data_IF_664252072397
#
_entry.id   IF_664252072397
#
_cell.length_a   1.000
_cell.length_b   1.000
_cell.length_c   1.000
_cell.angle_alpha   90.00
_cell.angle_beta   90.00
_cell.angle_gamma   90.00
#
_symmetry.space_group_name_H-M   'P 1'
#
loop_
_entity.id
_entity.type
_entity.pdbx_description
1 polymer ?
#
# COMPACT_ATOMS: atom_id res chain seq x y z
N UNK A 1 -4.13 12.17 11.95
CA UNK A 1 -5.15 11.90 11.43
C UNK A 1 -5.88 11.19 12.06
N UNK A 2 -7.21 11.38 12.27
CA UNK A 2 -8.29 10.33 13.01
C UNK A 2 -8.42 9.14 11.68
N UNK A 3 -9.45 8.01 12.34
CA UNK A 3 -10.12 7.30 11.69
C UNK A 3 -11.47 7.95 10.61
N UNK A 4 -12.07 8.55 11.11
CA UNK A 4 -13.37 9.10 10.61
C UNK A 4 -12.57 10.21 9.38
N UNK A 5 -11.40 10.95 9.65
CA UNK A 5 -11.06 11.74 8.27
C UNK A 5 -10.36 11.13 7.43
N UNK A 6 -9.76 9.94 7.82
CA UNK A 6 -8.91 9.00 6.81
C UNK A 6 -10.24 8.15 5.94
N UNK A 7 -10.98 7.92 6.19
CA UNK A 7 -12.65 7.26 5.63
C UNK A 7 -13.14 8.15 4.90
N UNK A 8 -13.38 9.45 5.62
CA UNK A 8 -13.55 10.71 4.63
C UNK A 8 -13.44 10.77 3.44
N UNK A 9 -11.75 10.78 3.57
CA UNK A 9 -10.73 11.57 2.43
C UNK A 9 -10.83 10.74 1.29
N UNK A 10 -10.49 9.26 1.93
CA UNK A 10 -10.16 8.30 1.24
C UNK A 10 -10.54 6.73 0.95
N UNK A 11 -11.59 6.46 1.87
CA UNK A 11 -12.39 5.48 0.94
C UNK A 11 -13.09 4.88 0.01
N UNK A 12 -13.75 6.31 -1.02
CA UNK A 12 -14.12 6.20 -1.67
C UNK A 12 -13.31 5.87 -3.03
N UNK A 13 -12.26 6.22 -2.35
CA UNK A 13 -11.21 6.47 -3.64
C UNK A 13 -10.45 4.52 -3.72
N UNK A 14 -10.17 4.68 -2.43
CA UNK A 14 -9.88 3.18 -2.22
C UNK A 14 -10.81 1.93 -2.80
N UNK A 15 -12.04 2.18 -2.73
CA UNK A 15 -13.13 1.28 -3.40
C UNK A 15 -13.22 0.88 -4.75
N UNK A 16 -12.62 2.18 -5.24
CA UNK A 16 -12.86 2.29 -6.83
C UNK A 16 -11.21 1.64 -7.30
N UNK A 17 -10.10 1.63 -6.81
CA UNK A 17 -9.19 1.03 -6.70
C UNK A 17 -9.23 -0.48 -6.38
N UNK A 18 -9.47 -1.16 -5.27
CA UNK A 18 -10.25 -2.24 -5.52
C UNK A 18 -10.79 -3.38 -6.64
N UNK A 19 -11.97 -2.07 -7.09
CA UNK A 19 -12.64 -2.37 -7.91
C UNK A 19 -12.07 -3.13 -9.08
N UNK A 20 -11.21 -1.98 -9.46
CA UNK A 20 -10.46 -2.18 -11.05
C UNK A 20 -8.98 -3.35 -10.63
N UNK A 21 -8.74 -3.31 -9.49
CA UNK A 21 -7.90 -4.55 -9.07
C UNK A 21 -9.22 -6.14 -9.50
N UNK A 22 -10.30 -6.05 -8.62
CA UNK A 22 -10.79 -7.28 -8.59
C UNK A 22 -11.23 -7.45 -10.61
N UNK A 23 -11.93 -6.37 -11.43
CA UNK A 23 -11.68 -6.58 -12.77
C UNK A 23 -10.64 -6.74 -13.28
N UNK A 24 -9.19 -6.54 -12.52
CA UNK A 24 -8.12 -7.19 -13.63
C UNK A 24 -7.86 -8.41 -13.04
N UNK A 25 -7.91 -9.34 -12.83
CA UNK A 25 -7.99 -10.75 -12.40
C UNK A 25 -8.95 -11.83 -13.17
N UNK A 26 -9.80 -10.90 -14.09
CA UNK A 26 -10.27 -11.80 -14.92
C UNK A 26 -10.14 -11.68 -16.16
N UNK A 27 -8.66 -10.62 -16.43
CA UNK A 27 -7.64 -11.32 -17.27
C UNK A 27 -6.32 -11.98 -16.79
N UNK A 28 -5.97 -11.75 -15.78
CA UNK A 28 -5.08 -12.82 -15.18
C UNK A 28 -5.26 -13.08 -13.73
N UNK A 29 -5.27 -14.22 -14.08
CA UNK A 29 -5.94 -15.00 -12.67
C UNK A 29 -4.69 -14.45 -11.44
N UNK A 30 -5.40 -14.52 -9.99
CA UNK A 30 -4.43 -14.17 -9.01
C UNK A 30 -3.42 -15.32 -8.26
N UNK A 31 -2.86 -15.27 -9.03
CA UNK A 31 -2.04 -17.00 -8.57
C UNK A 31 -0.57 -16.31 -8.36
N UNK A 32 0.36 -16.95 -7.62
CA UNK A 32 1.86 -17.09 -7.50
C UNK A 32 2.66 -16.64 -8.91
N UNK A 33 2.42 -17.98 -9.72
CA UNK A 33 2.91 -17.84 -10.99
C UNK A 33 2.57 -17.14 -11.96
N UNK A 34 1.65 -15.85 -11.40
CA UNK A 34 1.19 -14.83 -12.25
C UNK A 34 2.00 -13.37 -12.01
N UNK A 35 2.50 -13.57 -10.61
CA UNK A 35 2.91 -12.37 -9.84
C UNK A 35 4.06 -11.70 -10.78
N UNK A 36 4.84 -12.46 -11.92
CA UNK A 36 5.35 -11.47 -12.81
C UNK A 36 4.72 -10.83 -14.16
N UNK A 37 3.96 -11.34 -13.95
CA UNK A 37 2.77 -10.76 -15.42
C UNK A 37 2.55 -9.35 -15.48
N UNK A 38 2.83 -8.81 -16.86
CA UNK A 38 2.75 -7.02 -17.09
C UNK A 38 1.38 -7.35 -17.80
N UNK A 39 1.09 -5.90 -17.61
CA UNK A 39 -0.07 -5.59 -18.45
C UNK A 39 -0.20 -3.71 -18.46
N UNK A 40 -0.23 -3.19 -19.77
CA UNK A 40 -0.68 -1.90 -19.34
C UNK A 40 -1.67 -1.09 -18.32
N UNK A 41 -2.55 -1.84 -18.05
CA UNK A 41 -3.62 -1.94 -17.13
C UNK A 41 -2.75 -2.35 -15.74
N UNK A 42 -1.94 -2.92 -15.39
CA UNK A 42 -1.58 -3.01 -14.19
C UNK A 42 -0.57 -1.99 -13.94
N UNK A 43 0.03 -1.45 -14.84
CA UNK A 43 1.07 -0.66 -14.94
C UNK A 43 0.21 1.00 -14.34
N UNK A 44 -0.95 1.23 -15.38
CA UNK A 44 -1.59 2.19 -14.41
C UNK A 44 -2.68 2.00 -13.33
N UNK A 45 -2.71 0.67 -12.94
CA UNK A 45 -3.18 0.88 -11.62
C UNK A 45 -2.01 0.82 -10.38
N UNK A 46 -1.29 0.34 -10.24
CA UNK A 46 -0.21 0.43 -9.74
C UNK A 46 0.43 1.61 -10.11
N UNK A 47 0.71 3.31 -10.58
CA UNK A 47 0.77 4.07 -10.87
C UNK A 47 -0.23 4.70 -9.83
N UNK A 48 -1.91 4.55 -9.96
CA UNK A 48 -2.68 4.90 -9.12
C UNK A 48 -2.63 4.78 -7.74
N UNK A 49 -2.01 3.63 -7.26
CA UNK A 49 -2.18 2.97 -5.59
C UNK A 49 -1.10 3.69 -5.23
N UNK A 50 0.77 4.05 -5.81
CA UNK A 50 0.97 4.27 -5.52
C UNK A 50 1.02 5.68 -4.99
N UNK A 51 0.69 6.90 -6.15
CA UNK A 51 0.14 8.03 -5.87
C UNK A 51 -0.77 8.50 -5.02
N UNK A 52 -1.79 7.26 -4.49
CA UNK A 52 -2.78 7.05 -3.60
C UNK A 52 -2.21 7.01 -1.75
N UNK A 53 -1.74 6.13 -1.91
CA UNK A 53 -0.92 5.58 -0.76
C UNK A 53 0.35 6.76 -0.64
N UNK A 54 1.18 7.07 -0.97
CA UNK A 54 2.03 8.55 -0.88
C UNK A 54 1.04 9.37 -0.40
N UNK A 55 -0.37 9.90 -0.38
CA UNK A 55 -0.95 10.81 -0.31
C UNK A 55 -1.50 10.12 1.45
N UNK A 56 -2.03 8.95 1.43
CA UNK A 56 -2.51 8.48 2.54
C UNK A 56 -1.56 8.87 3.95
N UNK A 57 -0.26 8.08 3.41
CA UNK A 57 1.13 7.92 4.16
C UNK A 57 1.16 9.62 4.65
N UNK A 58 1.40 10.60 3.53
CA UNK A 58 1.64 12.07 4.15
C UNK A 58 0.61 12.44 5.44
N UNK A 59 -0.61 12.08 5.45
CA UNK A 59 -2.08 12.48 6.07
C UNK A 59 -1.75 11.78 7.30
N UNK A 60 -1.33 10.89 7.09
CA UNK A 60 -1.05 9.59 8.46
C UNK A 60 -0.14 9.89 9.41
N UNK A 61 0.87 10.53 8.68
CA UNK A 61 2.03 11.12 9.40
C UNK A 61 2.32 12.31 9.86
N UNK A 62 1.08 13.39 9.36
CA UNK A 62 1.37 14.70 9.61
C UNK A 62 1.63 15.25 8.59
N UNK A 63 2.42 14.78 7.65
CA UNK A 63 3.32 15.78 7.02
C UNK A 63 2.15 16.66 6.15
N UNK A 64 3.13 17.76 5.62
CA UNK A 64 2.04 18.76 4.74
C UNK A 64 2.20 18.36 3.59
N UNK A 65 0.99 18.41 2.49
CA UNK A 65 1.03 17.91 0.97
C UNK A 65 1.97 18.27 -0.12
N UNK A 66 2.51 19.51 0.72
CA UNK A 66 3.56 20.12 0.01
C UNK A 66 4.99 19.66 -0.01
N UNK A 67 5.20 19.40 1.30
CA UNK A 67 6.54 18.36 1.32
C UNK A 67 6.59 17.46 0.92
N UNK A 68 8.11 17.33 0.36
CA UNK A 68 8.76 16.65 -0.32
C UNK A 68 9.57 15.37 0.93
N UNK A 69 8.46 13.99 0.85
CA UNK A 69 8.92 13.15 1.83
C UNK A 69 8.92 11.94 0.67
N UNK A 70 9.98 10.99 1.61
CA UNK A 70 10.30 9.54 0.80
C UNK A 70 9.38 8.48 1.62
N UNK A 71 9.88 7.08 1.34
CA UNK A 71 8.95 6.60 1.43
C UNK A 71 9.66 5.59 2.82
N UNK A 72 10.87 6.46 2.82
CA UNK A 72 11.59 5.87 4.03
C UNK A 72 11.55 7.07 5.40
N UNK A 73 10.82 8.42 5.33
CA UNK A 73 10.56 8.88 5.91
C UNK A 73 9.19 8.46 6.69
N UNK A 74 8.15 8.38 5.85
CA UNK A 74 6.96 7.71 6.38
C UNK A 74 6.89 5.83 7.13
N UNK A 75 7.93 5.37 6.72
CA UNK A 75 8.30 4.17 7.46
C UNK A 75 8.77 4.40 8.91
N UNK A 76 9.96 5.49 9.01
CA UNK A 76 10.51 5.72 10.20
C UNK A 76 9.53 5.84 11.49
N UNK A 77 8.36 6.85 10.05
CA UNK A 77 7.29 7.47 11.79
C UNK A 77 6.40 6.31 11.72
N UNK A 78 5.85 6.07 10.75
CA UNK A 78 5.14 4.84 11.10
C UNK A 78 5.47 3.58 12.11
N UNK A 79 6.86 3.11 12.17
CA UNK A 79 7.71 2.01 13.11
C UNK A 79 7.68 2.51 14.30
N UNK A 80 7.99 3.86 14.20
CA UNK A 80 8.17 4.45 15.58
C UNK A 80 6.84 4.64 16.59
N UNK A 81 5.80 5.15 15.87
CA UNK A 81 4.49 5.26 16.10
C UNK A 81 3.35 4.12 16.51
N UNK A 82 3.72 3.18 15.37
CA UNK A 82 2.81 1.97 15.21
C UNK A 82 3.54 0.83 14.92
N UNK A 83 4.86 0.79 15.50
CA UNK A 83 5.54 -1.11 15.66
C UNK A 83 4.89 -2.01 15.30
N UNK A 84 3.35 -2.35 15.57
CA UNK A 84 2.41 -3.69 15.60
C UNK A 84 2.26 -3.71 13.74
N UNK A 85 2.35 -2.30 13.06
CA UNK A 85 1.67 -2.74 11.84
C UNK A 85 2.23 -3.52 11.40
N UNK A 86 3.72 -4.02 11.47
CA UNK A 86 4.89 -5.53 10.80
C UNK A 86 3.89 -6.49 10.96
N UNK A 87 3.23 -6.83 11.77
CA UNK A 87 2.57 -8.16 12.04
C UNK A 87 1.33 -7.94 11.29
N UNK A 88 0.54 -7.04 10.88
CA UNK A 88 -0.53 -7.60 10.17
C UNK A 88 -0.34 -7.87 8.72
N UNK A 89 -1.63 -9.47 8.48
CA UNK A 89 -1.95 -9.89 7.69
C UNK A 89 -2.80 -9.58 6.83
N UNK A 90 -2.94 -9.40 5.50
CA UNK A 90 -3.87 -9.23 4.99
C UNK A 90 -4.47 -10.82 4.22
N UNK A 91 -5.26 -11.50 4.30
CA UNK A 91 -5.85 -12.53 3.27
C UNK A 91 -6.86 -12.67 2.06
N UNK A 92 -6.85 -12.84 1.03
CA UNK A 92 -7.59 -13.04 -0.14
C UNK A 92 -7.94 -13.87 -0.51
N UNK A 93 -8.91 -14.69 0.57
CA UNK A 93 -9.31 -15.80 0.98
C UNK A 93 -10.04 -16.62 -0.59
N UNK A 94 -10.39 -15.83 -1.44
CA UNK A 94 -11.05 -16.84 -2.32
C UNK A 94 -10.22 -17.02 -3.28
N UNK A 95 -9.01 -17.09 -3.20
CA UNK A 95 -7.63 -16.84 -3.97
C UNK A 95 -6.43 -17.71 -2.60
N UNK A 96 -6.68 -17.93 -1.56
CA UNK A 96 -5.98 -18.92 -0.53
C UNK A 96 -4.52 -18.24 -0.74
N UNK A 97 -4.66 -16.70 -0.69
CA UNK A 97 -3.09 -15.55 -0.60
C UNK A 97 -3.14 -15.19 0.62
N UNK A 98 -1.94 -15.03 1.63
CA UNK A 98 -1.95 -14.44 2.54
C UNK A 98 -1.02 -13.50 2.57
N UNK A 99 -0.83 -12.41 2.93
CA UNK A 99 0.47 -11.60 2.53
C UNK A 99 0.68 -10.51 3.73
N UNK A 100 1.97 -10.50 4.09
CA UNK A 100 2.22 -9.23 5.44
C UNK A 100 3.31 -8.08 4.59
N UNK A 101 2.41 -7.36 4.77
CA UNK A 101 2.74 -6.21 3.75
C UNK A 101 4.24 -5.18 4.31
N UNK A 102 4.30 -5.61 6.01
CA UNK A 102 5.18 -4.25 6.17
C UNK A 102 6.24 -5.42 7.43
N UNK A 103 5.87 -6.51 7.13
CA UNK A 103 6.99 -7.56 7.85
C UNK A 103 8.25 -6.99 7.73
N UNK A 104 8.81 -6.83 6.22
CA UNK A 104 10.45 -6.17 6.28
C UNK A 104 10.91 -5.09 6.51
N UNK A 105 10.10 -4.33 7.01
CA UNK A 105 10.34 -2.71 7.31
C UNK A 105 11.02 -2.55 8.56
N UNK A 106 12.23 -2.61 8.03
CA UNK A 106 12.84 -2.02 9.43
C UNK A 106 13.62 -0.52 9.91
N UNK A 107 13.34 -0.14 10.59
CA UNK A 107 13.23 1.60 11.42
C UNK A 107 14.88 1.76 11.08
N UNK A 108 15.63 0.84 11.24
CA UNK A 108 17.33 1.14 11.11
C UNK A 108 17.99 0.86 9.44
N UNK A 109 17.53 0.25 9.14
CA UNK A 109 17.68 0.38 7.59
C UNK A 109 16.23 0.50 6.47
N UNK A 110 16.16 1.93 6.57
CA UNK A 110 14.86 1.90 6.01
C UNK A 110 14.54 2.06 4.51
N UNK A 111 15.63 2.42 3.95
CA UNK A 111 15.70 2.47 2.36
C UNK A 111 15.86 1.26 1.96
N UNK A 112 16.81 0.22 2.74
CA UNK A 112 16.94 -1.25 2.24
C UNK A 112 15.62 -1.94 2.03
N UNK A 113 15.13 -1.66 3.46
CA UNK A 113 13.45 -2.79 3.80
C UNK A 113 12.18 -2.73 2.97
N UNK A 114 12.28 -1.22 2.06
CA UNK A 114 11.23 -0.88 0.95
C UNK A 114 11.36 -1.56 -0.25
N UNK A 115 11.46 -2.75 -0.22
CA UNK A 115 11.96 -3.02 -1.30
C UNK A 115 11.08 -3.60 -2.07
N UNK A 116 9.36 -3.31 -1.84
CA UNK A 116 8.15 -3.73 -2.62
C UNK A 116 7.70 -2.42 -3.01
N UNK A 117 7.73 -1.04 -2.75
CA UNK A 117 7.73 0.55 -2.78
C UNK A 117 7.99 0.72 -4.45
#
# INVERSE_FOLDING_TARGET
MNRKELSQNHWKYYLMLEKRFVESIEFVELHEDNFDAFSNEYALLIQAIGAELDTVFKEFCGFNTTDRKTVADYAQYILTNTPDIKNQKISVQEYDIEIQPFMNWDITQPAQSLQWW
#
